data_IF_952450774931
#
_entry.id   IF_952450774931
#
_cell.length_a   1.000
_cell.length_b   1.000
_cell.length_c   1.000
_cell.angle_alpha   90.00
_cell.angle_beta   90.00
_cell.angle_gamma   90.00
#
_symmetry.space_group_name_H-M   'P 1'
#
loop_
_entity.id
_entity.type
_entity.pdbx_description
1 polymer ?
#
# COMPACT_ATOMS: atom_id res chain seq x y z
N UNK A 1 -14.38 34.24 -32.46
CA UNK A 1 -13.90 32.63 -32.35
C UNK A 1 -13.22 32.76 -31.64
N UNK A 2 -13.41 32.08 -29.91
CA UNK A 2 -12.09 32.26 -29.06
C UNK A 2 -11.78 31.21 -29.05
N UNK A 3 -10.43 30.81 -29.68
CA UNK A 3 -9.49 29.90 -29.23
C UNK A 3 -8.88 30.36 -27.86
N UNK A 4 -9.73 29.24 -27.14
CA UNK A 4 -9.06 28.81 -25.11
C UNK A 4 -8.72 27.83 -25.31
N UNK A 5 -7.25 28.09 -25.04
CA UNK A 5 -6.63 27.27 -24.74
C UNK A 5 -6.88 26.14 -23.89
N UNK A 6 -6.71 25.10 -24.39
CA UNK A 6 -7.16 23.40 -23.68
C UNK A 6 -6.14 23.36 -22.39
N UNK A 7 -5.81 24.41 -21.56
CA UNK A 7 -5.28 24.49 -20.15
C UNK A 7 -6.10 24.02 -18.85
N UNK A 8 -7.23 23.99 -18.90
CA UNK A 8 -8.19 23.45 -18.20
C UNK A 8 -8.46 22.05 -17.65
N UNK A 9 -7.97 20.49 -17.94
CA UNK A 9 -7.55 19.54 -17.71
C UNK A 9 -6.84 20.05 -16.13
N UNK A 10 -6.15 20.28 -15.47
CA UNK A 10 -5.05 20.18 -14.68
C UNK A 10 -5.46 20.29 -12.85
N UNK A 11 -7.23 20.32 -12.62
CA UNK A 11 -7.89 20.39 -11.44
C UNK A 11 -7.98 19.56 -11.20
N UNK A 12 -8.78 18.53 -11.87
CA UNK A 12 -9.17 17.06 -11.28
C UNK A 12 -8.08 16.09 -11.78
N UNK A 13 -6.88 16.36 -11.57
CA UNK A 13 -6.42 15.23 -11.75
C UNK A 13 -5.64 15.19 -10.50
N UNK A 14 -5.19 13.72 -10.39
CA UNK A 14 -4.05 13.39 -8.98
C UNK A 14 -2.73 13.25 -10.15
N UNK A 15 -1.81 13.74 -9.00
CA UNK A 15 -0.13 13.56 -9.35
C UNK A 15 0.64 12.07 -9.24
N UNK A 16 1.32 11.83 -9.98
CA UNK A 16 1.94 10.62 -9.42
C UNK A 16 3.68 10.47 -9.85
N UNK A 17 4.52 10.68 -8.83
CA UNK A 17 5.55 10.50 -9.06
C UNK A 17 6.77 9.38 -9.37
N UNK A 18 7.80 9.28 -9.99
CA UNK A 18 8.37 7.50 -10.12
C UNK A 18 9.41 7.90 -9.10
N UNK A 19 9.30 6.35 -8.16
CA UNK A 19 10.45 6.14 -7.51
C UNK A 19 10.87 4.94 -7.58
N UNK A 20 12.03 4.68 -6.92
CA UNK A 20 12.80 3.38 -7.30
C UNK A 20 11.64 2.23 -6.79
N UNK A 21 10.72 1.21 -7.61
CA UNK A 21 10.16 -0.15 -7.02
C UNK A 21 8.84 0.47 -7.96
N UNK A 22 8.06 1.52 -7.72
CA UNK A 22 6.90 2.17 -8.34
C UNK A 22 6.59 3.83 -8.63
N UNK A 23 5.42 4.02 -8.14
CA UNK A 23 4.78 5.30 -8.29
C UNK A 23 4.41 5.92 -6.75
N UNK A 24 4.20 6.87 -6.37
CA UNK A 24 3.98 7.99 -5.44
C UNK A 24 2.92 8.82 -5.74
N UNK A 25 1.69 8.80 -4.67
CA UNK A 25 1.16 9.94 -5.23
C UNK A 25 1.63 11.58 -4.78
N UNK A 26 2.18 11.88 -5.43
CA UNK A 26 3.01 13.87 -5.25
C UNK A 26 1.83 14.65 -4.88
N UNK A 27 0.64 14.69 -6.02
CA UNK A 27 -0.69 15.29 -5.41
C UNK A 27 -2.37 14.57 -5.50
N UNK A 28 -2.72 14.65 -4.28
CA UNK A 28 -3.62 13.95 -4.03
C UNK A 28 -4.97 14.05 -4.60
N UNK A 29 -5.79 13.03 -4.93
CA UNK A 29 -7.09 13.36 -5.37
C UNK A 29 -8.20 14.47 -4.89
N UNK A 30 -9.11 14.40 -6.09
CA UNK A 30 -10.34 15.32 -5.56
C UNK A 30 -11.00 14.71 -4.19
N UNK A 31 -11.94 14.97 -3.18
CA UNK A 31 -12.86 14.95 -2.08
C UNK A 31 -13.65 14.05 -2.92
N UNK A 32 -13.76 12.71 -2.13
CA UNK A 32 -14.92 11.71 -2.65
C UNK A 32 -14.07 10.79 -3.77
N UNK A 33 -12.76 10.77 -4.26
CA UNK A 33 -12.27 10.22 -4.93
C UNK A 33 -11.10 9.82 -5.51
N UNK A 34 -10.52 8.52 -5.69
CA UNK A 34 -9.01 8.16 -5.32
C UNK A 34 -8.43 8.48 -6.44
N UNK A 35 -6.87 8.37 -6.22
CA UNK A 35 -5.54 8.26 -7.11
C UNK A 35 -4.88 7.00 -7.77
N UNK A 36 -5.26 6.63 -9.04
CA UNK A 36 -4.81 5.21 -9.82
C UNK A 36 -3.42 5.81 -10.05
N UNK A 37 -2.50 5.47 -9.36
CA UNK A 37 -0.93 5.92 -10.15
C UNK A 37 -0.48 4.77 -10.46
N UNK A 38 -0.63 4.91 -12.26
CA UNK A 38 -0.15 3.91 -13.09
C UNK A 38 1.53 3.75 -13.78
N UNK A 39 2.40 2.87 -13.50
CA UNK A 39 3.71 2.55 -14.00
C UNK A 39 4.00 2.29 -15.59
N UNK A 40 4.19 3.77 -16.19
CA UNK A 40 4.08 3.59 -17.63
C UNK A 40 5.82 2.62 -18.51
N UNK A 41 6.40 2.48 -17.68
CA UNK A 41 8.11 2.34 -17.65
C UNK A 41 8.57 3.43 -18.06
N UNK A 42 10.07 2.93 -18.19
CA UNK A 42 10.89 4.62 -18.39
C UNK A 42 10.89 5.68 -17.24
N UNK A 43 11.30 5.12 -15.95
CA UNK A 43 11.00 5.65 -15.11
C UNK A 43 10.07 7.02 -14.77
N UNK A 44 8.40 6.99 -15.59
CA UNK A 44 7.41 7.70 -15.39
C UNK A 44 6.42 6.52 -14.86
N UNK A 45 5.82 7.78 -14.62
CA UNK A 45 4.47 7.43 -13.50
C UNK A 45 3.13 8.43 -13.96
N UNK A 46 2.16 7.74 -14.31
CA UNK A 46 1.12 9.05 -14.50
C UNK A 46 -0.20 8.49 -14.08
N UNK A 47 -0.81 9.56 -13.14
CA UNK A 47 -1.84 9.94 -11.93
C UNK A 47 -3.28 9.93 -12.66
N UNK A 48 -4.44 9.36 -12.67
CA UNK A 48 -5.62 9.57 -13.16
C UNK A 48 -6.40 9.40 -11.83
N UNK A 49 -7.62 10.27 -11.56
CA UNK A 49 -8.42 10.20 -11.00
C UNK A 49 -9.30 9.04 -10.77
N UNK A 50 -10.22 7.87 -10.49
CA UNK A 50 -10.92 6.73 -10.31
C UNK A 50 -11.80 6.80 -9.12
N UNK A 51 -12.89 5.97 -9.04
CA UNK A 51 -13.45 5.57 -8.41
C UNK A 51 -12.76 5.10 -7.12
N UNK A 52 -13.09 5.80 -5.79
CA UNK A 52 -12.25 5.11 -4.26
C UNK A 52 -12.96 3.57 -4.49
N UNK A 53 -11.94 2.53 -3.75
CA UNK A 53 -12.54 1.59 -4.13
C UNK A 53 -13.11 1.19 -2.73
N UNK A 54 -12.99 1.95 -1.67
CA UNK A 54 -14.04 2.24 -0.23
C UNK A 54 -14.65 3.91 -0.39
N UNK A 55 -15.58 4.10 -0.56
CA UNK A 55 -16.19 5.85 -0.70
C UNK A 55 -16.71 5.90 0.94
N UNK A 56 -16.87 5.27 1.60
CA UNK A 56 -17.11 5.76 3.20
C UNK A 56 -15.64 5.56 3.96
N UNK A 57 -14.63 5.08 3.69
CA UNK A 57 -13.14 5.38 3.90
C UNK A 57 -12.60 7.01 4.53
N UNK A 58 -12.19 7.63 4.99
CA UNK A 58 -11.82 8.54 5.73
C UNK A 58 -10.63 9.18 4.17
N UNK A 59 -10.01 8.23 3.50
CA UNK A 59 -8.81 8.24 2.34
C UNK A 59 -9.83 8.38 1.19
N UNK A 60 -11.24 8.42 1.36
CA UNK A 60 -12.04 9.12 -0.11
C UNK A 60 -12.11 10.14 0.33
N UNK A 61 -12.74 10.47 1.29
CA UNK A 61 -13.50 11.95 1.79
C UNK A 61 -12.84 12.79 1.89
N UNK A 62 -11.34 12.37 2.01
CA UNK A 62 -10.21 13.37 2.46
C UNK A 62 -9.06 12.46 2.12
N UNK A 63 -8.74 12.44 0.81
CA UNK A 63 -7.74 11.78 0.11
C UNK A 63 -6.35 12.32 0.10
N UNK A 64 -5.23 11.85 0.69
CA UNK A 64 -4.12 12.00 1.20
C UNK A 64 -2.82 11.82 -0.26
N UNK A 65 -1.66 12.31 0.09
CA UNK A 65 -0.46 11.85 -0.51
C UNK A 65 0.02 10.38 0.15
N UNK A 66 -0.59 9.57 0.52
CA UNK A 66 -0.05 8.66 1.07
C UNK A 66 -0.18 7.02 0.38
N UNK A 67 0.25 6.41 0.97
CA UNK A 67 0.53 4.19 0.30
C UNK A 67 -1.29 4.61 0.57
N UNK A 68 -2.06 4.19 1.61
CA UNK A 68 -3.38 3.51 1.62
C UNK A 68 -4.17 4.66 0.97
N UNK A 69 -3.81 6.01 0.33
CA UNK A 69 -4.85 6.80 -0.88
C UNK A 69 -4.64 6.46 -1.96
N UNK A 70 -3.01 5.76 -2.49
CA UNK A 70 -3.15 4.89 -3.77
C UNK A 70 -3.66 3.88 -3.73
N UNK A 71 -3.29 3.07 -2.73
CA UNK A 71 -4.24 1.76 -2.74
C UNK A 71 -5.83 1.86 -2.99
N UNK A 72 -6.34 3.07 -2.50
CA UNK A 72 -7.43 3.33 -2.63
C UNK A 72 -8.02 3.19 -3.83
N UNK A 73 -7.04 3.80 -4.80
CA UNK A 73 -7.45 3.90 -6.57
C UNK A 73 -7.00 2.27 -7.40
N UNK A 74 -6.40 1.37 -6.51
CA UNK A 74 -5.61 0.44 -6.94
C UNK A 74 -4.72 0.37 -7.97
N UNK A 75 -4.00 1.59 -7.62
CA UNK A 75 -2.40 2.10 -8.74
C UNK A 75 -1.00 1.20 -7.99
N UNK A 76 -0.10 1.42 -9.07
CA UNK A 76 1.11 1.03 -8.89
C UNK A 76 1.59 2.15 -7.64
N UNK A 77 1.76 1.03 -6.55
CA UNK A 77 2.30 2.30 -5.24
C UNK A 77 3.49 1.67 -4.55
N UNK A 78 4.09 1.22 -5.99
CA UNK A 78 5.62 0.31 -5.20
C UNK A 78 6.76 1.30 -4.83
N UNK A 79 6.55 2.57 -5.04
CA UNK A 79 7.17 3.91 -4.65
C UNK A 79 7.41 4.39 -3.04
N UNK A 80 6.18 4.10 -2.70
CA UNK A 80 6.24 4.10 -1.10
C UNK A 80 7.56 3.68 -0.58
N UNK A 81 8.45 4.19 0.26
CA UNK A 81 9.30 3.40 1.65
C UNK A 81 8.37 2.69 2.69
N UNK A 82 7.63 2.74 2.35
CA UNK A 82 6.70 2.42 3.42
C UNK A 82 6.23 0.98 3.63
N UNK A 83 6.97 0.30 4.35
CA UNK A 83 7.61 -1.24 4.12
C UNK A 83 6.70 -2.15 5.65
N UNK A 84 6.51 -3.48 5.59
CA UNK A 84 6.41 -3.98 6.71
C UNK A 84 7.61 -4.84 6.28
N UNK A 85 8.25 -5.65 7.64
CA UNK A 85 8.99 -6.65 7.51
C UNK A 85 8.78 -7.87 8.46
N UNK A 86 9.50 -9.00 8.15
CA UNK A 86 9.31 -10.32 9.24
C UNK A 86 10.56 -10.68 9.63
N UNK A 87 10.78 -11.82 10.47
CA UNK A 87 11.98 -12.34 10.54
C UNK A 87 11.39 -13.55 10.98
N UNK A 88 12.46 -14.85 10.79
CA UNK A 88 12.30 -15.96 10.65
C UNK A 88 12.48 -16.20 12.75
N UNK A 89 11.57 -16.72 12.59
CA UNK A 89 11.57 -17.48 14.04
C UNK A 89 11.88 -19.09 14.13
N UNK A 90 12.64 -19.55 14.80
CA UNK A 90 13.06 -21.08 15.14
C UNK A 90 11.81 -21.61 16.18
N UNK A 91 11.33 -22.43 16.05
CA UNK A 91 10.97 -23.47 17.26
C UNK A 91 11.61 -24.63 17.73
N UNK A 92 12.79 -24.94 17.43
CA UNK A 92 13.86 -25.72 17.65
C UNK A 92 14.34 -26.86 16.12
N UNK A 93 15.33 -27.45 15.58
CA UNK A 93 16.34 -28.43 15.10
C UNK A 93 14.91 -29.05 14.63
N UNK A 94 14.16 -29.56 15.62
CA UNK A 94 12.93 -30.53 15.01
C UNK A 94 11.34 -29.97 14.17
N UNK A 95 11.44 -28.97 15.18
CA UNK A 95 9.69 -28.21 14.94
C UNK A 95 9.55 -27.41 14.15
N UNK A 96 10.40 -26.75 13.17
CA UNK A 96 10.64 -26.27 11.78
C UNK A 96 10.53 -24.85 12.50
N UNK A 97 10.10 -23.54 11.54
CA UNK A 97 10.05 -22.11 12.46
C UNK A 97 9.19 -21.74 10.46
N UNK A 98 8.80 -20.24 11.38
CA UNK A 98 8.29 -19.27 10.07
C UNK A 98 8.58 -18.16 10.32
N UNK A 99 8.11 -17.00 10.03
CA UNK A 99 8.15 -15.92 9.58
C UNK A 99 6.96 -15.31 11.11
N UNK A 100 7.44 -14.22 11.56
CA UNK A 100 7.19 -13.14 12.32
C UNK A 100 7.09 -12.10 12.12
N UNK A 101 5.96 -11.31 12.25
CA UNK A 101 6.32 -9.66 12.34
C UNK A 101 7.34 -9.08 12.88
N UNK A 102 8.35 -8.12 12.28
CA UNK A 102 9.19 -7.50 13.33
C UNK A 102 8.99 -6.21 12.83
N UNK A 103 8.38 -5.54 11.82
CA UNK A 103 8.42 -4.24 11.42
C UNK A 103 6.61 -4.25 11.18
N UNK A 104 5.55 -3.48 11.65
CA UNK A 104 4.70 -3.38 12.14
C UNK A 104 4.35 -2.62 10.47
N UNK A 105 2.39 -3.14 9.78
CA UNK A 105 2.67 -2.40 8.20
C UNK A 105 1.81 -0.85 8.70
N UNK A 106 2.23 -0.18 7.33
CA UNK A 106 1.66 1.06 7.65
C UNK A 106 0.14 1.07 8.07
N UNK A 107 -0.79 2.25 8.78
CA UNK A 107 -1.93 2.03 8.97
C UNK A 107 -2.65 2.15 7.64
N UNK A 108 -4.10 1.38 7.50
CA UNK A 108 -4.86 1.14 6.01
C UNK A 108 -4.05 0.13 5.37
N UNK A 109 -3.15 -0.75 6.00
CA UNK A 109 -2.09 -1.47 5.00
C UNK A 109 -2.05 -3.22 6.17
N UNK A 110 -2.11 -4.19 5.29
CA UNK A 110 -1.40 -5.46 5.98
C UNK A 110 -0.14 -5.72 5.38
N UNK A 111 0.80 -6.46 6.86
CA UNK A 111 1.66 -7.00 6.53
C UNK A 111 1.53 -8.64 5.70
N UNK A 112 1.97 -8.61 4.53
CA UNK A 112 2.21 -10.37 4.03
C UNK A 112 3.29 -10.55 4.19
N UNK A 113 3.79 -11.26 5.49
CA UNK A 113 4.80 -12.07 5.09
C UNK A 113 5.20 -13.55 4.78
N UNK A 114 6.36 -13.35 4.06
CA UNK A 114 7.17 -14.44 3.40
C UNK A 114 8.19 -15.38 3.63
N UNK A 115 8.42 -16.25 3.79
CA UNK A 115 9.85 -17.44 3.55
C UNK A 115 10.93 -16.75 2.57
N UNK A 116 11.87 -16.20 2.72
CA UNK A 116 12.73 -16.18 1.39
C UNK A 116 13.64 -17.43 1.24
N UNK A 117 13.88 -18.07 1.74
CA UNK A 117 14.85 -19.30 2.32
C UNK A 117 15.81 -19.25 3.13
N UNK A 118 16.55 -19.75 3.75
CA UNK A 118 17.78 -19.37 4.13
C UNK A 118 17.92 -19.08 5.70
N UNK A 119 16.45 -19.68 6.18
CA UNK A 119 16.47 -18.83 7.55
C UNK A 119 15.98 -17.75 7.18
N UNK A 120 15.54 -16.93 6.64
CA UNK A 120 14.96 -15.73 6.19
C UNK A 120 13.54 -15.91 6.04
N UNK A 121 12.67 -14.63 6.49
CA UNK A 121 11.77 -13.90 6.04
C UNK A 121 11.62 -12.34 5.25
N UNK A 122 11.03 -12.22 5.12
CA UNK A 122 10.39 -10.35 4.52
C UNK A 122 8.79 -10.38 5.24
N UNK A 123 8.77 -8.98 4.39
CA UNK A 123 7.47 -8.27 4.56
C UNK A 123 7.33 -7.64 2.85
N UNK A 124 5.69 -7.69 2.67
CA UNK A 124 5.34 -6.68 1.65
C UNK A 124 3.90 -6.36 2.05
N UNK A 125 3.71 -4.73 1.63
CA UNK A 125 2.69 -4.16 2.03
C UNK A 125 1.32 -4.97 1.25
N UNK A 126 0.26 -4.92 1.81
CA UNK A 126 -0.81 -5.45 0.72
C UNK A 126 -1.74 -4.39 1.66
N UNK A 127 -3.19 -3.77 0.76
CA UNK A 127 -3.98 -3.42 0.97
C UNK A 127 -4.70 -4.47 1.95
N UNK A 128 -5.58 -3.90 3.08
CA UNK A 128 -6.80 -4.64 3.87
C UNK A 128 -7.57 -3.92 3.48
N UNK A 129 -8.78 -4.55 3.94
CA UNK A 129 -10.40 -4.02 4.68
C UNK A 129 -10.24 -2.73 6.01
N UNK A 130 -9.91 -1.12 5.31
CA UNK A 130 -10.09 -0.23 6.08
C UNK A 130 -11.24 -0.38 7.47
N UNK A 131 -12.05 -1.43 6.96
CA UNK A 131 -13.04 -1.43 8.39
C UNK A 131 -12.76 -2.39 9.19
N UNK A 132 -11.59 -3.33 9.26
CA UNK A 132 -11.02 -3.62 10.31
C UNK A 132 -10.01 -3.36 11.42
N UNK A 133 -9.99 -3.13 12.46
CA UNK A 133 -9.16 -2.22 13.86
C UNK A 133 -7.52 -3.19 13.15
N UNK A 134 -7.23 -4.07 12.90
CA UNK A 134 -6.03 -4.82 12.68
C UNK A 134 -5.65 -3.65 11.42
N UNK A 135 -6.33 -3.12 10.29
CA UNK A 135 -5.72 -2.97 8.92
C UNK A 135 -6.10 -1.03 9.57
N UNK A 136 -6.79 -0.63 9.94
CA UNK A 136 -6.40 0.69 10.59
C UNK A 136 -5.36 1.32 11.64
N UNK A 137 -5.25 -0.20 12.83
CA UNK A 137 -3.99 0.34 13.05
C UNK A 137 -3.18 -0.85 13.36
N UNK A 138 -2.41 -1.40 12.46
CA UNK A 138 -1.60 -2.88 12.51
C UNK A 138 -0.61 -2.94 13.32
N UNK A 139 -0.77 -4.36 14.29
CA UNK A 139 0.05 -4.51 15.31
C UNK A 139 1.10 -5.55 14.83
N UNK A 140 1.84 -5.95 15.75
CA UNK A 140 3.06 -6.84 15.23
C UNK A 140 1.99 -8.38 15.68
N UNK A 141 1.19 -8.41 16.03
CA UNK A 141 0.68 -9.59 16.33
C UNK A 141 0.15 -10.86 15.15
N UNK A 142 -0.21 -12.04 15.82
CA UNK A 142 -0.25 -13.41 15.16
C UNK A 142 -1.96 -12.70 13.98
N UNK A 143 -2.46 -12.37 14.28
CA UNK A 143 -3.65 -11.74 13.89
C UNK A 143 -3.15 -10.54 12.65
N UNK A 144 -2.81 -9.49 12.74
CA UNK A 144 -1.85 -8.69 11.63
C UNK A 144 -1.50 -9.39 10.79
N UNK A 145 -0.76 -10.54 11.22
CA UNK A 145 0.01 -11.15 10.13
C UNK A 145 -0.91 -12.14 9.05
N UNK A 146 -2.01 -12.57 9.99
CA UNK A 146 -2.54 -13.42 9.19
C UNK A 146 -3.99 -12.87 7.96
N UNK A 147 -4.35 -11.45 8.78
CA UNK A 147 -4.85 -10.02 7.80
C UNK A 147 -4.33 -9.98 6.40
N UNK A 148 -2.95 -10.33 6.58
CA UNK A 148 -1.93 -9.97 5.90
C UNK A 148 -1.85 -11.39 4.29
N UNK A 149 -2.82 -12.36 5.07
CA UNK A 149 -2.18 -13.50 4.63
C UNK A 149 -0.50 -14.35 4.28
N UNK A 150 -0.03 -14.05 5.35
CA UNK A 150 1.33 -14.38 5.13
C UNK A 150 1.74 -15.65 6.12
N UNK A 151 3.14 -16.26 5.86
CA UNK A 151 3.71 -17.09 6.61
C UNK A 151 3.49 -16.32 8.46
N UNK A 152 2.78 -17.03 9.32
CA UNK A 152 2.76 -16.73 10.36
C UNK A 152 3.04 -17.64 11.44
N UNK A 153 3.79 -18.73 10.87
CA UNK A 153 4.10 -19.42 11.85
C UNK A 153 5.09 -19.31 12.39
N UNK A 154 5.91 -18.62 13.04
CA UNK A 154 7.14 -17.59 13.81
C UNK A 154 6.60 -17.08 14.84
N UNK A 155 5.26 -17.29 15.50
CA UNK A 155 4.27 -16.99 16.62
C UNK A 155 3.86 -18.62 17.31
#
# INVERSE_FOLDING_TARGET
EGGGDCGGYAENQCGCNYHSGGCTIDQAAPPNTACHCNYEGGWRCSGYVTSCKNGGSKLCTTPEANLPSCYQGNGDCGGYDDSCDCDYHSHGVFSGGGCKISRKAPDYTACHCYYKGGWSCGGSVRYCDPFNSLCSSPTDSKDSCNLGEGDCGGY
#
